data_IF_637959199236
#
_entry.id   IF_637959199236
#
_cell.length_a   1.000
_cell.length_b   1.000
_cell.length_c   1.000
_cell.angle_alpha   90.00
_cell.angle_beta   90.00
_cell.angle_gamma   90.00
#
_symmetry.space_group_name_H-M   'P 1'
#
loop_
_entity.id
_entity.type
_entity.pdbx_description
1 polymer ?
#
# COMPACT_ATOMS: atom_id res chain seq x y z
N UNK A 1 10.49 9.51 6.63
CA UNK A 1 11.58 8.98 6.26
C UNK A 1 13.00 9.50 7.22
N UNK A 2 13.42 8.87 8.07
CA UNK A 2 14.61 8.98 9.25
C UNK A 2 15.54 8.19 9.06
N UNK A 3 16.60 8.63 10.05
CA UNK A 3 17.76 7.57 10.27
C UNK A 3 17.86 7.23 11.63
N UNK A 4 17.58 6.24 12.16
CA UNK A 4 18.09 5.71 13.72
C UNK A 4 19.47 4.77 13.42
N UNK A 5 19.94 5.34 14.68
CA UNK A 5 21.72 4.79 14.84
C UNK A 5 21.45 4.34 15.86
N UNK A 6 21.54 2.67 15.78
CA UNK A 6 21.55 1.61 16.88
C UNK A 6 22.54 1.64 17.46
N UNK A 7 22.54 1.10 18.65
CA UNK A 7 23.71 0.68 19.67
C UNK A 7 25.25 0.31 18.74
N UNK A 8 25.53 -0.31 18.22
CA UNK A 8 26.25 -1.14 17.46
C UNK A 8 27.06 0.29 16.50
N UNK A 9 26.47 1.16 16.22
CA UNK A 9 26.72 2.20 15.45
C UNK A 9 26.44 2.46 14.11
N UNK A 10 25.74 1.41 13.82
CA UNK A 10 25.04 1.09 12.47
C UNK A 10 23.61 2.27 12.23
N UNK A 11 23.97 2.94 10.76
CA UNK A 11 22.76 4.05 10.36
C UNK A 11 21.93 3.13 9.54
N UNK A 12 20.23 2.99 10.16
CA UNK A 12 19.57 2.17 9.29
C UNK A 12 18.47 3.56 9.16
N UNK A 13 18.17 3.10 7.82
CA UNK A 13 17.14 4.29 7.09
C UNK A 13 15.63 3.63 7.79
N UNK A 14 14.82 4.72 8.27
CA UNK A 14 13.75 4.30 8.78
C UNK A 14 12.26 4.87 8.17
N UNK A 15 11.32 4.99 8.20
CA UNK A 15 9.97 5.22 8.02
C UNK A 15 9.17 5.17 9.72
N UNK A 16 8.98 6.63 9.70
CA UNK A 16 7.67 6.46 11.33
C UNK A 16 6.42 6.41 10.60
N UNK A 17 5.51 5.61 10.95
CA UNK A 17 3.95 4.91 10.27
C UNK A 17 3.07 5.18 11.38
N UNK A 18 2.48 6.17 11.91
CA UNK A 18 1.51 6.68 12.49
C UNK A 18 0.15 5.72 12.74
N UNK A 19 -0.05 4.67 13.48
CA UNK A 19 -0.91 3.81 13.79
C UNK A 19 -2.60 4.27 14.65
N UNK A 20 -2.62 5.42 15.12
CA UNK A 20 -3.27 6.39 15.66
C UNK A 20 -4.86 6.19 15.37
N UNK A 21 -5.98 6.31 16.34
CA UNK A 21 -7.19 6.16 15.62
C UNK A 21 -8.03 5.28 14.89
N UNK A 22 -7.37 3.85 14.66
CA UNK A 22 -7.96 2.12 14.39
C UNK A 22 -8.66 2.19 15.15
N UNK A 23 -9.70 1.43 15.25
CA UNK A 23 -10.66 0.67 15.43
C UNK A 23 -11.38 -0.32 15.16
N UNK A 24 -11.71 -1.64 15.64
CA UNK A 24 -12.71 -2.65 15.63
C UNK A 24 -14.05 -1.94 15.19
N UNK A 25 -14.26 -1.92 14.16
CA UNK A 25 -16.37 -1.94 13.61
C UNK A 25 -16.77 -2.22 13.29
N UNK A 26 -16.62 -3.69 13.35
CA UNK A 26 -17.21 -5.06 12.76
C UNK A 26 -16.24 -6.49 12.86
N UNK A 27 -16.63 -7.20 13.20
CA UNK A 27 -16.65 -8.86 12.95
C UNK A 27 -17.50 -9.32 12.11
N UNK A 28 -16.86 -9.66 11.38
CA UNK A 28 -17.43 -11.10 10.45
C UNK A 28 -17.37 -12.55 10.83
N UNK A 29 -17.85 -13.51 10.89
CA UNK A 29 -17.81 -15.06 11.42
C UNK A 29 -18.28 -15.83 10.22
N UNK A 30 -17.64 -17.12 10.23
CA UNK A 30 -17.88 -17.86 9.38
C UNK A 30 -19.29 -18.41 9.21
N UNK A 31 -20.35 -18.08 10.03
CA UNK A 31 -21.54 -18.58 10.56
C UNK A 31 -22.39 -17.73 10.01
N UNK A 32 -22.35 -16.44 9.57
CA UNK A 32 -22.97 -14.93 8.89
C UNK A 32 -22.94 -14.71 7.92
N UNK A 33 -21.47 -15.21 7.54
CA UNK A 33 -20.75 -14.03 6.28
C UNK A 33 -20.25 -15.42 5.56
N UNK A 34 -19.72 -16.45 6.09
CA UNK A 34 -19.26 -17.72 5.54
C UNK A 34 -17.50 -17.90 5.05
N UNK A 35 -16.88 -16.62 5.84
CA UNK A 35 -16.05 -16.30 6.16
C UNK A 35 -15.36 -15.35 7.23
N UNK A 36 -14.25 -15.69 7.96
CA UNK A 36 -13.74 -15.09 9.29
C UNK A 36 -13.24 -13.98 8.75
N UNK A 37 -13.14 -12.37 8.93
CA UNK A 37 -12.89 -11.66 8.86
C UNK A 37 -13.30 -10.08 10.56
N UNK A 38 -11.69 -9.23 10.26
CA UNK A 38 -12.14 -7.80 11.36
C UNK A 38 -12.98 -6.72 10.23
N UNK A 39 -13.55 -6.09 10.27
CA UNK A 39 -13.66 -4.83 9.66
C UNK A 39 -13.37 -3.77 10.75
N UNK A 40 -12.01 -3.38 10.06
CA UNK A 40 -11.70 -1.95 10.70
C UNK A 40 -11.96 -0.26 9.90
N UNK A 41 -11.93 0.32 10.97
CA UNK A 41 -12.13 1.66 10.68
C UNK A 41 -10.85 2.71 11.10
N UNK A 42 -10.57 3.45 10.41
CA UNK A 42 -10.01 4.65 10.55
C UNK A 42 -10.73 5.81 11.01
N UNK A 43 -10.46 6.36 12.51
CA UNK A 43 -11.07 7.65 12.32
C UNK A 43 -10.48 8.80 11.65
N UNK A 44 -11.02 9.12 10.82
CA UNK A 44 -11.20 10.40 9.89
C UNK A 44 -12.38 11.28 9.68
N UNK A 45 -11.99 12.94 9.38
CA UNK A 45 -12.74 13.59 9.41
C UNK A 45 -13.35 13.47 8.05
N UNK A 46 -14.48 12.83 7.62
CA UNK A 46 -14.79 12.44 6.32
C UNK A 46 -15.87 12.81 5.94
N UNK A 47 -15.98 14.19 5.24
CA UNK A 47 -17.24 15.31 5.42
C UNK A 47 -18.17 14.54 4.29
N UNK A 48 -17.81 13.64 4.06
CA UNK A 48 -18.84 12.66 2.86
C UNK A 48 -18.96 11.53 2.56
N UNK A 49 -19.85 11.01 3.86
CA UNK A 49 -20.15 9.86 3.89
C UNK A 49 -21.50 9.57 3.50
N UNK A 50 -21.47 8.64 2.80
CA UNK A 50 -23.13 7.87 1.99
C UNK A 50 -24.12 7.75 3.30
N UNK A 51 -25.23 7.72 3.13
CA UNK A 51 -26.42 7.68 3.81
C UNK A 51 -26.08 5.74 4.82
N UNK A 52 -25.83 5.15 4.16
CA UNK A 52 -25.56 3.87 4.47
C UNK A 52 -24.55 3.61 5.67
N UNK A 53 -23.47 4.09 4.98
CA UNK A 53 -22.08 4.49 5.93
C UNK A 53 -22.16 4.60 7.10
N UNK A 54 -23.37 6.38 7.51
CA UNK A 54 -23.47 7.27 8.49
C UNK A 54 -24.67 6.12 9.30
N UNK A 55 -25.26 5.73 8.86
CA UNK A 55 -26.25 5.01 9.48
C UNK A 55 -25.70 3.61 9.81
N UNK A 56 -24.84 2.84 9.29
CA UNK A 56 -23.73 2.04 9.97
C UNK A 56 -22.87 2.05 11.21
N UNK A 57 -22.17 3.88 11.42
CA UNK A 57 -21.56 3.87 12.54
C UNK A 57 -22.45 4.22 13.32
N UNK A 58 -23.46 5.34 13.14
CA UNK A 58 -24.53 5.46 14.18
C UNK A 58 -25.06 4.32 15.32
N UNK A 59 -25.28 2.82 14.46
CA UNK A 59 -25.32 1.89 15.26
C UNK A 59 -24.53 1.21 16.12
N UNK A 60 -23.19 1.38 15.63
CA UNK A 60 -22.08 1.24 16.71
C UNK A 60 -21.83 2.19 17.81
N UNK A 61 -22.21 3.21 17.31
CA UNK A 61 -21.40 4.54 18.44
C UNK A 61 -20.10 5.03 17.52
N UNK A 62 -19.59 4.65 17.11
CA UNK A 62 -18.52 5.54 16.78
C UNK A 62 -18.19 6.58 15.66
N UNK A 63 -17.18 6.88 15.61
CA UNK A 63 -16.84 8.09 14.80
C UNK A 63 -16.71 7.33 13.40
N UNK A 64 -17.52 8.01 12.46
CA UNK A 64 -17.60 7.81 10.89
C UNK A 64 -15.87 7.66 10.27
N UNK A 65 -15.10 6.88 9.29
CA UNK A 65 -14.16 6.46 8.72
C UNK A 65 -14.13 5.76 7.66
N UNK A 66 -12.78 5.50 7.47
CA UNK A 66 -12.54 4.57 6.21
C UNK A 66 -12.74 3.65 6.99
N UNK A 67 -13.54 2.28 5.99
CA UNK A 67 -13.46 1.08 6.42
C UNK A 67 -12.73 0.09 5.51
N UNK A 68 -12.25 -0.87 6.08
CA UNK A 68 -10.91 -1.65 5.75
C UNK A 68 -11.30 -2.98 6.14
N UNK A 69 -11.29 -3.89 5.50
CA UNK A 69 -11.46 -5.76 5.75
C UNK A 69 -10.39 -6.25 5.27
N UNK A 70 -9.94 -7.01 6.98
CA UNK A 70 -8.79 -7.84 6.95
C UNK A 70 -9.22 -9.50 7.52
N UNK A 71 -8.98 -10.55 6.48
CA UNK A 71 -9.66 -12.09 7.37
C UNK A 71 -8.62 -11.78 8.30
N UNK A 72 -8.81 -12.62 8.91
CA UNK A 72 -8.39 -13.44 10.41
C UNK A 72 -9.06 -14.77 10.86
N UNK A 73 -8.37 -15.31 11.24
CA UNK A 73 -8.23 -17.21 11.88
C UNK A 73 -8.86 -16.66 13.12
N UNK A 74 -8.02 -15.37 14.09
CA UNK A 74 -8.21 -15.25 15.77
C UNK A 74 -8.85 -13.81 15.88
N UNK A 75 -10.70 -14.27 15.42
CA UNK A 75 -11.59 -13.14 15.94
C UNK A 75 -11.76 -12.98 17.15
N UNK A 76 -11.77 -14.08 18.19
CA UNK A 76 -12.12 -14.35 19.23
C UNK A 76 -11.68 -13.19 20.19
N UNK A 77 -10.73 -12.53 20.06
CA UNK A 77 -9.79 -11.73 20.98
C UNK A 77 -10.42 -10.45 20.81
N UNK A 78 -11.28 -9.95 19.98
CA UNK A 78 -11.21 -8.99 19.72
C UNK A 78 -13.23 -8.64 19.56
N UNK A 79 -13.01 -7.08 19.89
CA UNK A 79 -14.22 -6.57 20.23
C UNK A 79 -14.39 -5.46 19.55
N UNK A 80 -16.18 -5.21 19.02
CA UNK A 80 -16.49 -3.95 18.25
C UNK A 80 -16.38 -2.50 19.20
N UNK A 81 -15.66 -1.98 18.90
CA UNK A 81 -15.54 -0.52 19.47
C UNK A 81 -13.84 -0.54 20.14
N UNK A 82 -13.13 -2.04 20.52
CA UNK A 82 -11.67 -2.16 20.57
C UNK A 82 -11.00 -1.25 19.64
N UNK A 83 -9.93 -0.22 20.22
CA UNK A 83 -8.97 0.77 20.08
C UNK A 83 -7.54 -0.36 19.74
N UNK A 84 -7.17 -0.77 18.39
CA UNK A 84 -5.89 -1.02 17.84
C UNK A 84 -4.64 0.19 17.93
N UNK A 85 -3.81 -0.89 19.05
CA UNK A 85 -2.68 0.32 19.02
C UNK A 85 -1.30 -0.26 18.66
N UNK A 86 -0.38 0.47 18.50
CA UNK A 86 1.17 -0.17 18.05
C UNK A 86 1.52 -1.74 18.91
N UNK A 87 1.10 -2.10 19.88
CA UNK A 87 0.80 -3.10 20.71
C UNK A 87 0.76 -4.35 20.08
N UNK A 88 0.06 -4.24 19.03
CA UNK A 88 -0.34 -5.49 18.55
C UNK A 88 1.23 -6.00 17.23
N UNK A 89 2.38 -5.44 17.42
CA UNK A 89 2.93 -5.62 16.54
C UNK A 89 4.41 -6.06 17.80
N UNK A 90 5.23 -6.48 17.63
CA UNK A 90 6.62 -6.67 17.91
C UNK A 90 7.59 -5.93 17.16
N UNK A 91 9.04 -5.48 18.26
CA UNK A 91 9.94 -5.05 17.93
C UNK A 91 11.10 -6.44 17.02
N UNK A 92 11.49 -5.89 15.93
CA UNK A 92 12.25 -7.11 15.41
C UNK A 92 10.85 -8.11 14.55
N UNK A 93 9.96 -7.97 14.42
CA UNK A 93 8.40 -8.64 13.68
C UNK A 93 8.99 -8.15 12.14
N UNK A 94 8.57 -8.74 11.22
CA UNK A 94 8.91 -8.62 9.27
C UNK A 94 7.60 -8.72 9.27
N UNK A 95 6.87 -7.30 8.76
CA UNK A 95 5.54 -6.82 7.96
C UNK A 95 5.19 -6.76 6.62
N UNK A 96 4.49 -7.05 6.29
CA UNK A 96 4.21 -6.47 4.48
C UNK A 96 3.09 -5.33 4.55
N UNK A 97 4.08 -4.17 3.98
CA UNK A 97 3.28 -2.61 4.09
C UNK A 97 2.35 -2.74 2.57
N UNK A 98 1.17 -2.15 2.65
CA UNK A 98 0.23 -2.11 1.42
C UNK A 98 0.01 -0.10 1.52
N UNK A 99 0.40 0.19 0.26
CA UNK A 99 0.04 1.81 0.18
C UNK A 99 -0.44 2.03 -1.43
N UNK A 100 -0.85 3.29 -0.95
CA UNK A 100 -0.56 3.69 -3.02
C UNK A 100 0.53 4.98 -3.03
N UNK A 101 1.21 4.37 -4.02
CA UNK A 101 2.42 5.19 -4.96
C UNK A 101 1.60 6.50 -5.42
N UNK A 102 3.11 7.40 -5.35
CA UNK A 102 2.34 9.12 -5.86
C UNK A 102 2.17 9.04 -7.04
N UNK A 103 1.51 9.66 -7.83
CA UNK A 103 0.92 9.56 -9.07
C UNK A 103 2.16 10.41 -9.88
N UNK A 104 2.78 10.02 -10.74
CA UNK A 104 3.87 10.41 -11.73
C UNK A 104 2.78 10.79 -13.43
N UNK A 105 1.60 10.49 -13.26
CA UNK A 105 1.16 10.88 -14.64
C UNK A 105 0.80 9.98 -15.82
N UNK A 106 1.08 10.25 -17.04
CA UNK A 106 1.29 9.49 -18.52
C UNK A 106 2.99 9.77 -17.95
N UNK A 107 3.58 8.59 -18.52
CA UNK A 107 4.53 8.16 -18.62
C UNK A 107 5.32 7.56 -19.71
N UNK A 108 6.24 7.85 -20.39
CA UNK A 108 7.07 7.38 -21.68
C UNK A 108 7.70 5.79 -21.17
N UNK A 109 8.03 4.66 -22.14
CA UNK A 109 8.15 3.23 -21.80
C UNK A 109 9.74 3.42 -21.37
N UNK A 110 10.64 4.31 -21.12
CA UNK A 110 11.78 4.45 -20.62
C UNK A 110 11.58 4.54 -18.90
N UNK A 111 10.91 5.64 -18.67
CA UNK A 111 10.24 6.07 -17.38
C UNK A 111 9.61 5.17 -16.53
N UNK A 112 8.64 4.56 -17.32
CA UNK A 112 7.40 3.99 -16.89
C UNK A 112 8.55 1.94 -16.70
N UNK A 113 8.89 1.72 -17.69
CA UNK A 113 9.84 -0.09 -17.99
C UNK A 113 10.98 0.17 -17.78
N UNK A 114 12.09 1.31 -17.63
CA UNK A 114 12.99 1.27 -17.85
C UNK A 114 13.78 0.50 -18.71
N UNK A 115 12.88 1.46 -20.25
CA UNK A 115 13.40 0.87 -21.54
C UNK A 115 14.62 1.94 -21.95
N UNK A 116 15.77 1.31 -22.97
CA UNK A 116 17.05 1.70 -23.01
C UNK A 116 16.20 2.91 -24.20
N UNK A 117 17.04 4.16 -24.23
CA UNK A 117 16.56 4.92 -25.09
C UNK A 117 17.55 4.42 -26.66
N UNK A 118 16.95 5.38 -27.63
CA UNK A 118 17.64 4.75 -28.82
C UNK A 118 18.75 6.16 -29.33
N UNK A 119 19.93 6.13 -30.14
CA UNK A 119 21.37 6.56 -30.26
C UNK A 119 20.55 8.18 -30.10
N UNK A 120 20.88 8.79 -29.48
CA UNK A 120 21.02 10.63 -29.96
C UNK A 120 21.15 11.39 -30.92
N UNK A 121 22.43 10.63 -31.67
CA UNK A 121 23.29 11.08 -32.85
C UNK A 121 23.04 9.78 -33.78
N UNK A 122 24.17 9.89 -35.18
CA UNK A 122 24.05 8.88 -36.10
C UNK A 122 22.64 8.90 -37.04
N UNK A 123 22.43 9.97 -37.28
CA UNK A 123 20.57 9.88 -38.09
C UNK A 123 19.69 9.22 -37.93
N UNK A 124 19.67 9.53 -36.14
CA UNK A 124 18.34 8.98 -35.68
C UNK A 124 17.82 10.16 -35.72
N UNK A 125 15.89 10.37 -36.35
CA UNK A 125 14.81 11.33 -36.46
C UNK A 125 13.87 11.19 -35.26
N UNK A 126 13.87 11.22 -35.07
CA UNK A 126 12.61 11.79 -33.96
C UNK A 126 11.68 10.08 -33.03
N UNK A 127 12.87 9.41 -32.98
CA UNK A 127 12.61 8.02 -32.25
C UNK A 127 13.64 7.90 -31.50
N UNK A 128 14.36 9.04 -30.62
CA UNK A 128 15.48 8.58 -29.76
C UNK A 128 14.42 8.15 -28.15
N UNK A 129 13.31 8.18 -27.59
CA UNK A 129 12.56 7.68 -26.82
C UNK A 129 11.67 6.58 -26.94
N UNK A 130 11.39 6.40 -28.19
CA UNK A 130 10.37 5.36 -29.11
C UNK A 130 10.34 4.00 -28.25
N UNK A 131 9.64 2.61 -27.70
CA UNK A 131 9.98 1.92 -27.65
C UNK A 131 10.27 0.70 -28.46
N UNK A 132 10.17 1.03 -29.66
CA UNK A 132 10.65 -0.01 -30.75
C UNK A 132 9.80 -0.34 -31.05
N UNK A 133 9.88 -2.03 -31.32
CA UNK A 133 9.11 -3.28 -31.54
C UNK A 133 8.37 -3.11 -30.50
N UNK A 134 6.79 -3.62 -31.36
CA UNK A 134 6.12 -4.07 -30.70
C UNK A 134 5.45 -4.82 -30.62
N UNK A 135 5.95 -6.11 -32.08
CA UNK A 135 5.93 -7.41 -32.21
C UNK A 135 6.09 -7.94 -33.66
N UNK A 136 5.95 -9.11 -34.17
CA UNK A 136 5.91 -9.65 -35.19
C UNK A 136 5.27 -8.79 -36.16
N UNK A 137 5.29 -9.47 -37.62
CA UNK A 137 4.29 -9.54 -38.94
C UNK A 137 3.07 -9.81 -38.83
N UNK A 138 3.14 -11.17 -39.63
CA UNK A 138 1.86 -11.49 -40.10
C UNK A 138 1.20 -12.63 -39.28
N UNK A 139 2.64 -13.32 -38.48
CA UNK A 139 2.17 -14.44 -37.38
C UNK A 139 2.73 -13.49 -36.35
N UNK A 140 2.24 -13.24 -35.19
CA UNK A 140 0.85 -13.73 -34.72
C UNK A 140 -0.20 -12.74 -35.39
N UNK A 141 -0.07 -12.01 -36.10
CA UNK A 141 -0.72 -10.65 -36.14
C UNK A 141 -1.36 -9.29 -35.17
N UNK A 142 -1.09 -9.89 -34.15
CA UNK A 142 -1.29 -9.19 -33.01
C UNK A 142 -0.02 -8.38 -31.97
N UNK A 143 -0.25 -7.24 -31.01
CA UNK A 143 0.51 -7.08 -30.22
C UNK A 143 0.15 -8.14 -28.51
N UNK A 144 0.98 -9.00 -28.34
CA UNK A 144 0.78 -9.92 -27.19
C UNK A 144 0.11 -8.93 -25.86
N UNK A 145 -0.81 -9.25 -25.21
CA UNK A 145 -0.98 -9.14 -23.50
C UNK A 145 -0.57 -8.79 -22.71
N UNK A 146 -0.23 -7.90 -21.76
CA UNK A 146 0.81 -7.54 -20.60
C UNK A 146 2.07 -7.00 -21.54
N UNK A 147 2.40 -7.12 -23.13
CA UNK A 147 2.95 -5.79 -23.67
C UNK A 147 3.98 -4.65 -22.81
N UNK A 148 4.73 -4.17 -22.69
CA UNK A 148 4.79 -2.99 -21.94
C UNK A 148 4.73 -1.94 -22.84
N UNK A 149 4.27 -0.84 -22.31
CA UNK A 149 4.12 0.33 -23.54
C UNK A 149 3.78 1.48 -22.17
N UNK A 150 3.76 3.23 -22.92
CA UNK A 150 3.39 3.78 -22.34
C UNK A 150 2.48 4.00 -21.63
N UNK A 151 2.04 4.85 -20.58
CA UNK A 151 0.91 4.72 -20.01
C UNK A 151 0.53 5.56 -19.08
N UNK A 152 -0.42 5.74 -17.98
CA UNK A 152 -0.54 5.81 -16.47
C UNK A 152 0.61 5.42 -15.42
N UNK A 153 1.60 6.00 -14.68
CA UNK A 153 2.54 5.63 -13.99
C UNK A 153 1.94 6.31 -12.43
N UNK A 154 2.62 5.65 -11.55
CA UNK A 154 2.03 5.78 -10.33
C UNK A 154 0.52 5.71 -9.74
N UNK A 155 0.25 6.09 -8.50
CA UNK A 155 -1.11 5.82 -8.27
C UNK A 155 -1.72 5.01 -8.17
N UNK A 156 -1.45 4.01 -7.33
CA UNK A 156 -1.44 2.25 -7.86
C UNK A 156 -0.83 1.48 -6.29
N UNK A 157 -1.50 0.89 -6.06
CA UNK A 157 -1.97 0.03 -4.84
C UNK A 157 -0.48 -1.07 -5.33
N UNK A 158 0.36 -0.79 -3.88
CA UNK A 158 2.22 -1.50 -4.04
C UNK A 158 1.75 -2.13 -2.57
N UNK A 159 2.77 -3.30 -2.74
CA UNK A 159 3.03 -4.01 -1.53
C UNK A 159 4.75 -3.80 -1.57
N UNK A 160 5.47 -3.62 -0.44
CA UNK A 160 6.11 -3.99 -0.25
C UNK A 160 6.53 -4.91 0.93
N UNK A 161 7.38 -5.73 0.49
CA UNK A 161 7.52 -7.17 1.68
C UNK A 161 8.42 -6.91 2.46
N UNK A 162 8.24 -7.47 3.28
CA UNK A 162 9.67 -8.38 4.65
C UNK A 162 10.36 -7.21 5.19
N UNK A 163 9.31 -5.82 5.31
CA UNK A 163 9.99 -4.76 6.70
C UNK A 163 10.05 -5.26 8.23
N UNK A 164 11.15 -4.88 8.53
CA UNK A 164 11.82 -5.23 9.76
C UNK A 164 11.06 -3.83 10.99
N UNK A 165 10.45 -4.14 11.78
CA UNK A 165 9.94 -3.04 12.62
C UNK A 165 11.33 -3.40 13.51
N UNK A 166 11.76 -1.54 13.39
CA UNK A 166 13.16 -1.27 14.23
C UNK A 166 12.85 -0.60 15.46
N UNK A 167 12.19 -0.08 15.81
CA UNK A 167 11.38 0.82 17.15
C UNK A 167 9.91 0.39 17.04
N UNK A 168 9.01 1.05 18.19
CA UNK A 168 7.95 0.80 18.46
C UNK A 168 7.79 1.60 19.54
N UNK A 169 7.23 2.82 19.49
CA UNK A 169 6.86 4.08 20.54
C UNK A 169 5.53 3.23 21.00
N UNK A 170 4.93 2.95 22.44
CA UNK A 170 3.25 2.51 22.58
C UNK A 170 2.27 3.38 22.50
N UNK A 171 2.86 4.88 22.39
CA UNK A 171 1.88 5.86 22.39
C UNK A 171 1.22 6.10 21.24
N UNK A 172 2.14 6.37 19.58
CA UNK A 172 1.85 6.64 18.39
C UNK A 172 2.45 6.40 17.45
N UNK A 173 3.82 5.99 17.35
CA UNK A 173 4.73 5.02 16.15
C UNK A 173 4.65 3.78 16.21
N UNK A 174 4.94 3.51 14.77
CA UNK A 174 6.10 2.09 14.50
C UNK A 174 7.17 2.91 13.53
N UNK A 175 8.40 2.61 13.74
CA UNK A 175 9.26 2.57 12.60
C UNK A 175 9.92 1.44 12.09
N UNK A 176 9.33 1.44 10.85
CA UNK A 176 9.70 0.55 9.96
C UNK A 176 11.32 1.20 8.91
N UNK A 177 12.25 -0.24 9.17
CA UNK A 177 13.52 -0.13 8.45
C UNK A 177 12.78 -0.20 6.82
N UNK A 178 13.40 1.40 6.23
CA UNK A 178 13.01 1.25 4.67
C UNK A 178 14.05 0.01 3.69
N UNK A 179 13.50 -0.67 2.66
CA UNK A 179 14.38 -1.01 1.95
C UNK A 179 15.57 -0.10 1.26
N UNK A 180 16.22 -0.59 0.94
CA UNK A 180 17.36 0.22 0.15
C UNK A 180 17.38 -0.45 -0.94
N UNK A 181 16.01 0.45 -1.91
CA UNK A 181 16.20 -0.02 -2.85
C UNK A 181 17.16 1.02 -4.60
#
# INVERSE_FOLDING_TARGET
MSRLFLEDGESVPVTAVSVCGNFVAGIKTKEKNGYNALLISKTEKSNNLNKSKSEFFKKINLNPGSLSEFKSDEIESYEIGKHLTAEVFEVGQYVDVTGTSKGKGYAGVIKRHNFSMQDATHGNSLAHRAHGSIGQCQTPGRVWKGKKMSGHMGNAKKTIQSLKIVDMDAVSYTHLRAHET
#
